data_IF_102627666464
#
_entry.id   IF_102627666464
#
_cell.length_a   1.000
_cell.length_b   1.000
_cell.length_c   1.000
_cell.angle_alpha   90.00
_cell.angle_beta   90.00
_cell.angle_gamma   90.00
#
_symmetry.space_group_name_H-M   'P 1'
#
loop_
_entity.id
_entity.type
_entity.pdbx_description
1 polymer ?
#
# COMPACT_ATOMS: atom_id res chain seq x y z
N UNK A 1 27.01 -15.71 -2.58
CA UNK A 1 25.58 -15.76 -1.18
C UNK A 1 25.19 -16.54 -0.09
N UNK A 2 24.85 -16.17 0.69
CA UNK A 2 24.46 -17.28 1.54
C UNK A 2 22.71 -16.69 2.39
N UNK A 3 21.89 -17.45 2.58
CA UNK A 3 20.98 -17.21 3.35
C UNK A 3 20.60 -18.10 4.76
N UNK A 4 19.60 -17.73 5.80
CA UNK A 4 19.35 -18.32 6.42
C UNK A 4 17.77 -18.12 7.14
N UNK A 5 17.00 -18.78 7.47
CA UNK A 5 15.51 -18.94 7.60
C UNK A 5 15.40 -19.31 8.67
N UNK A 6 14.75 -19.03 9.69
CA UNK A 6 14.49 -19.32 11.25
C UNK A 6 13.10 -19.31 11.87
N UNK A 7 12.60 -19.55 12.61
CA UNK A 7 11.43 -19.12 13.24
C UNK A 7 12.01 -18.91 14.69
N UNK A 8 11.69 -17.63 15.24
CA UNK A 8 12.34 -17.10 16.23
C UNK A 8 11.03 -16.26 17.23
N UNK A 9 10.20 -16.98 18.06
CA UNK A 9 9.19 -15.83 18.74
C UNK A 9 8.34 -15.29 18.25
N UNK A 10 7.73 -15.75 17.13
CA UNK A 10 7.00 -16.21 16.25
C UNK A 10 6.72 -15.67 15.34
N UNK A 11 8.06 -14.86 15.15
CA UNK A 11 8.64 -14.14 13.68
C UNK A 11 9.18 -15.22 12.90
N UNK A 12 8.91 -15.25 11.75
CA UNK A 12 9.76 -15.79 10.53
C UNK A 12 11.02 -14.91 10.46
N UNK A 13 12.16 -14.77 10.49
CA UNK A 13 12.98 -14.65 10.47
C UNK A 13 14.50 -14.74 9.10
N UNK A 14 14.74 -13.63 7.96
CA UNK A 14 15.30 -14.83 6.93
C UNK A 14 16.34 -13.76 6.64
N UNK A 15 17.25 -14.47 6.81
CA UNK A 15 18.37 -12.94 6.36
C UNK A 15 19.09 -13.64 5.12
N UNK A 16 19.73 -12.71 4.35
CA UNK A 16 20.25 -12.86 3.13
C UNK A 16 21.74 -11.89 2.97
N UNK A 17 22.82 -12.87 2.84
CA UNK A 17 24.17 -12.31 2.97
C UNK A 17 25.19 -12.57 1.11
N UNK A 18 25.61 -10.95 0.86
CA UNK A 18 26.66 -11.19 0.05
C UNK A 18 25.44 -11.64 -1.67
N UNK A 19 24.49 -11.10 -1.64
CA UNK A 19 23.97 -11.16 -2.81
C UNK A 19 24.19 -10.12 -3.90
N UNK A 20 24.13 -10.80 -5.41
CA UNK A 20 25.02 -10.09 -6.34
C UNK A 20 24.32 -10.05 -7.49
N UNK A 21 22.61 -10.97 -7.64
CA UNK A 21 22.37 -11.30 -8.76
C UNK A 21 20.96 -11.03 -8.27
N UNK A 22 20.06 -10.72 -9.51
CA UNK A 22 18.56 -11.29 -9.08
C UNK A 22 18.21 -12.40 -8.76
N UNK A 23 18.62 -13.80 -9.79
CA UNK A 23 18.15 -14.98 -9.64
C UNK A 23 18.58 -15.34 -8.18
N UNK A 24 19.74 -14.78 -7.43
CA UNK A 24 19.95 -15.37 -5.73
C UNK A 24 18.92 -14.49 -4.77
N UNK A 25 18.28 -13.49 -5.49
CA UNK A 25 17.19 -12.83 -4.78
C UNK A 25 15.66 -14.32 -4.88
N UNK A 26 15.88 -14.18 -5.95
CA UNK A 26 14.45 -15.56 -6.23
C UNK A 26 14.92 -17.16 -5.53
N UNK A 27 16.34 -16.75 -5.27
CA UNK A 27 16.25 -18.38 -5.15
C UNK A 27 15.81 -18.17 -3.38
N UNK A 28 16.40 -17.04 -2.96
CA UNK A 28 16.16 -16.68 -1.44
C UNK A 28 14.85 -17.02 -1.24
N UNK A 29 13.77 -15.96 -2.23
CA UNK A 29 11.89 -15.89 -1.88
C UNK A 29 12.12 -17.06 -1.45
N UNK A 30 11.95 -18.06 -2.81
CA UNK A 30 11.61 -19.16 -2.79
C UNK A 30 12.04 -19.74 -1.27
N UNK A 31 12.79 -20.17 -0.65
CA UNK A 31 13.04 -20.69 0.71
C UNK A 31 12.01 -19.88 1.37
N UNK A 32 12.47 -18.53 1.64
CA UNK A 32 11.38 -17.96 2.77
C UNK A 32 9.81 -18.47 2.50
N UNK A 33 9.45 -18.59 1.15
CA UNK A 33 8.04 -18.82 0.92
C UNK A 33 7.69 -20.28 1.02
N UNK A 34 8.43 -21.28 1.20
CA UNK A 34 8.14 -22.33 1.65
C UNK A 34 7.91 -22.27 3.91
N UNK A 35 9.17 -21.97 3.94
CA UNK A 35 9.33 -22.00 5.09
C UNK A 35 7.91 -21.30 5.85
N UNK A 36 7.69 -19.98 5.45
CA UNK A 36 6.36 -19.05 5.83
C UNK A 36 5.06 -20.13 5.41
N UNK A 37 4.95 -20.92 4.69
CA UNK A 37 3.85 -21.96 4.32
C UNK A 37 4.03 -23.20 5.26
N UNK A 38 4.98 -23.67 5.63
CA UNK A 38 5.14 -24.52 6.72
C UNK A 38 4.97 -23.90 8.25
N UNK A 39 5.50 -22.86 8.23
CA UNK A 39 5.19 -22.16 9.92
C UNK A 39 3.84 -21.42 10.18
N UNK A 40 3.01 -20.76 9.21
CA UNK A 40 1.95 -20.42 8.97
C UNK A 40 2.06 -18.64 9.77
N UNK A 41 3.60 -18.09 9.74
CA UNK A 41 3.83 -16.81 10.43
C UNK A 41 3.37 -15.93 9.49
N UNK A 42 2.35 -14.60 10.80
CA UNK A 42 2.00 -13.65 9.86
C UNK A 42 2.80 -12.57 9.95
N UNK A 43 4.35 -12.88 10.96
CA UNK A 43 5.17 -11.61 10.81
C UNK A 43 6.41 -11.99 9.74
N UNK A 44 7.04 -11.74 9.26
CA UNK A 44 8.05 -12.22 8.57
C UNK A 44 9.18 -11.07 8.59
N UNK A 45 10.30 -10.86 9.35
CA UNK A 45 11.58 -10.05 9.11
C UNK A 45 12.65 -10.72 8.56
N UNK A 46 12.82 -9.30 6.99
CA UNK A 46 13.94 -10.07 5.96
C UNK A 46 14.73 -9.22 6.20
N UNK A 47 15.97 -9.71 6.81
CA UNK A 47 17.25 -9.01 6.49
C UNK A 47 18.52 -9.01 5.76
N UNK A 48 18.77 -8.17 4.34
CA UNK A 48 19.50 -8.12 3.75
C UNK A 48 20.61 -7.49 4.23
N UNK A 49 21.91 -8.22 3.87
CA UNK A 49 22.97 -7.64 4.05
C UNK A 49 24.35 -7.67 3.27
N UNK A 50 25.45 -6.89 3.01
CA UNK A 50 26.29 -7.22 2.47
C UNK A 50 26.13 -7.11 0.92
N UNK A 51 25.05 -7.01 0.47
CA UNK A 51 24.33 -7.32 -1.03
C UNK A 51 24.44 -6.21 -1.65
N UNK A 52 24.32 -6.40 -3.39
CA UNK A 52 23.70 -5.14 -3.75
C UNK A 52 21.86 -4.58 -4.08
N UNK A 53 21.98 -3.42 -4.27
CA UNK A 53 20.71 -2.89 -4.23
C UNK A 53 19.75 -3.53 -5.41
N UNK A 54 18.66 -3.38 -5.36
CA UNK A 54 17.71 -4.06 -6.38
C UNK A 54 16.46 -3.26 -6.52
N UNK A 55 16.05 -2.89 -7.67
CA UNK A 55 15.01 -2.04 -8.43
C UNK A 55 14.43 -2.69 -9.47
N UNK A 56 13.82 -2.15 -9.73
CA UNK A 56 12.38 -2.79 -10.82
C UNK A 56 11.86 -4.27 -10.64
N UNK A 57 11.39 -3.95 -9.31
CA UNK A 57 11.04 -5.31 -8.67
C UNK A 57 9.87 -5.69 -10.34
N UNK A 58 9.23 -5.16 -10.74
CA UNK A 58 8.02 -5.77 -11.62
C UNK A 58 8.80 -6.63 -12.77
N UNK A 59 9.83 -5.64 -12.81
CA UNK A 59 10.67 -6.63 -14.45
C UNK A 59 11.34 -7.35 -14.18
N UNK A 60 12.03 -7.55 -12.90
CA UNK A 60 12.36 -9.05 -12.51
C UNK A 60 11.61 -10.07 -11.71
N UNK A 61 10.36 -9.91 -12.06
CA UNK A 61 9.10 -10.71 -11.66
C UNK A 61 9.26 -11.08 -9.89
N UNK A 62 10.00 -10.33 -9.12
CA UNK A 62 10.30 -10.00 -7.95
C UNK A 62 8.98 -9.72 -6.91
N UNK A 63 7.53 -9.03 -7.47
CA UNK A 63 6.61 -8.69 -6.74
C UNK A 63 5.89 -10.05 -6.94
N UNK A 64 5.86 -10.83 -7.36
CA UNK A 64 5.10 -11.43 -7.49
C UNK A 64 5.61 -12.81 -6.35
N UNK A 65 6.57 -13.04 -5.37
CA UNK A 65 6.99 -13.07 -4.30
C UNK A 65 6.69 -12.37 -3.47
N UNK A 66 6.58 -11.14 -3.41
CA UNK A 66 6.20 -10.57 -2.25
C UNK A 66 4.44 -10.65 -2.24
N UNK A 67 3.83 -11.06 -3.18
CA UNK A 67 2.37 -11.27 -3.14
C UNK A 67 1.95 -12.40 -2.72
N UNK A 68 2.69 -13.55 -2.85
CA UNK A 68 2.16 -15.22 -2.36
C UNK A 68 3.12 -15.02 -0.64
N UNK A 69 3.75 -14.50 -0.39
CA UNK A 69 4.38 -13.83 0.79
C UNK A 69 2.91 -12.77 1.79
N UNK A 70 2.81 -11.96 1.41
CA UNK A 70 2.16 -10.79 1.89
C UNK A 70 0.38 -11.53 1.60
N UNK A 71 0.16 -12.86 2.06
CA UNK A 71 -0.99 -13.07 2.00
C UNK A 71 -2.03 -11.57 3.48
N UNK A 72 -2.95 -11.23 2.61
CA UNK A 72 -3.95 -9.94 2.99
C UNK A 72 -3.34 -9.82 4.87
N UNK A 73 -3.00 -11.14 5.64
CA UNK A 73 -2.92 -10.87 7.21
C UNK A 73 -1.73 -11.11 7.81
N UNK A 74 -0.82 -11.28 6.63
CA UNK A 74 0.94 -11.24 6.90
C UNK A 74 1.50 -10.04 6.50
N UNK A 75 2.19 -9.56 7.87
CA UNK A 75 3.21 -8.28 7.69
C UNK A 75 4.32 -8.70 7.28
N UNK A 76 5.33 -8.24 6.44
CA UNK A 76 6.50 -8.32 6.03
C UNK A 76 7.61 -7.05 6.47
N UNK A 77 8.78 -7.03 7.40
CA UNK A 77 9.44 -6.01 7.68
C UNK A 77 10.51 -6.04 6.72
N UNK A 78 11.44 -5.35 6.21
CA UNK A 78 12.78 -5.26 5.82
C UNK A 78 13.53 -4.79 6.28
N UNK A 79 15.08 -4.76 6.16
CA UNK A 79 16.15 -4.16 6.74
C UNK A 79 17.04 -4.45 5.82
N UNK A 80 17.66 -3.41 5.63
CA UNK A 80 19.25 -3.26 5.17
C UNK A 80 20.12 -2.68 6.30
N UNK A 81 21.54 -2.74 5.66
CA UNK A 81 22.76 -2.73 6.43
C UNK A 81 23.19 -1.32 6.13
N UNK A 82 22.85 -0.97 5.23
CA UNK A 82 23.45 0.05 3.34
C UNK A 82 22.64 1.20 3.47
N UNK A 83 22.91 2.12 3.31
CA UNK A 83 21.84 3.24 2.88
C UNK A 83 21.57 2.95 1.86
N UNK A 84 22.32 2.35 0.52
CA UNK A 84 21.56 1.98 -0.50
C UNK A 84 20.72 0.84 -0.41
N UNK A 85 20.90 -0.13 -0.04
CA UNK A 85 19.87 -1.44 0.09
C UNK A 85 18.90 -0.75 1.20
N UNK A 86 18.73 0.19 2.02
CA UNK A 86 17.55 1.14 2.48
C UNK A 86 16.55 1.69 1.76
N UNK A 87 17.27 2.89 0.28
CA UNK A 87 16.83 3.54 -0.62
C UNK A 87 15.95 2.26 -1.35
N UNK A 88 16.21 0.85 -2.00
CA UNK A 88 16.11 -0.47 -2.50
C UNK A 88 14.59 -0.76 -1.97
N UNK A 89 14.85 -0.47 -0.39
CA UNK A 89 13.58 -1.18 0.45
C UNK A 89 12.64 -0.58 0.25
N UNK A 90 12.55 0.97 0.26
CA UNK A 90 11.94 2.04 0.72
C UNK A 90 10.96 1.99 -0.78
N UNK A 91 11.78 1.93 -1.71
CA UNK A 91 11.44 1.57 -3.74
C UNK A 91 10.58 0.12 -3.19
N UNK A 92 10.70 -0.60 -2.74
CA UNK A 92 9.67 -2.23 -2.40
C UNK A 92 8.61 -1.89 -1.66
N UNK A 93 8.29 -1.07 -0.72
CA UNK A 93 7.48 -0.86 0.38
C UNK A 93 6.65 0.00 -0.87
N UNK A 94 6.98 1.07 -1.31
CA UNK A 94 6.38 1.86 -2.16
C UNK A 94 5.23 1.21 -3.74
N UNK A 95 6.04 0.31 -3.89
CA UNK A 95 5.55 -0.44 -4.59
C UNK A 95 4.33 -1.65 -4.39
N UNK A 96 5.18 -1.98 -3.37
CA UNK A 96 4.50 -3.29 -2.45
C UNK A 96 3.15 -2.54 -1.63
N UNK A 97 2.60 -1.22 -1.66
CA UNK A 97 1.91 -0.63 -1.24
C UNK A 97 0.70 -0.25 -2.35
N UNK A 98 1.49 0.17 -3.28
CA UNK A 98 0.31 -0.43 -5.04
C UNK A 98 -0.41 -1.55 -5.01
N UNK A 99 0.10 -2.12 -4.71
CA UNK A 99 -0.24 -4.14 -4.85
C UNK A 99 -1.31 -4.23 -3.82
N UNK A 100 -1.33 -2.99 -2.63
CA UNK A 100 -2.29 -3.73 -1.37
C UNK A 100 -1.59 -4.51 -0.31
N UNK A 101 0.07 -4.28 -0.71
CA UNK A 101 0.84 -5.68 0.60
C UNK A 101 1.32 -5.15 1.42
N UNK A 102 1.39 -5.93 2.84
CA UNK A 102 2.07 -4.97 3.54
C UNK A 102 3.12 -5.30 4.16
N UNK A 103 4.08 -4.74 3.22
CA UNK A 103 5.42 -4.79 3.18
C UNK A 103 6.28 -3.38 3.61
N UNK A 104 7.07 -3.57 4.55
CA UNK A 104 7.63 -1.90 5.12
C UNK A 104 9.21 -2.13 5.25
N UNK A 105 9.48 -0.93 4.91
CA UNK A 105 11.48 -0.79 5.28
C UNK A 105 11.34 -0.20 6.45
N UNK A 106 12.34 -0.66 7.36
CA UNK A 106 12.82 0.22 9.03
C UNK A 106 14.40 0.07 9.19
N UNK A 107 14.52 1.07 9.98
CA UNK A 107 15.96 1.50 10.02
C UNK A 107 17.17 0.58 11.36
N UNK A 108 16.13 -0.27 11.70
CA UNK A 108 16.63 -1.18 12.85
C UNK A 108 15.50 -2.44 13.08
N UNK A 109 15.83 -3.16 13.13
CA UNK A 109 15.00 -4.27 14.18
C UNK A 109 13.98 -4.20 15.09
N UNK A 110 14.50 -3.60 15.97
CA UNK A 110 13.61 -2.73 17.13
C UNK A 110 12.17 -1.58 16.56
N UNK A 111 12.54 -1.12 15.46
CA UNK A 111 11.14 -0.78 15.08
C UNK A 111 10.54 -1.62 14.38
N UNK A 112 10.98 -2.57 13.66
CA UNK A 112 10.20 -3.55 12.59
C UNK A 112 9.48 -4.24 14.29
N UNK A 113 9.67 -5.01 14.98
CA UNK A 113 9.50 -5.45 16.42
C UNK A 113 8.01 -4.74 16.89
N UNK A 114 8.31 -3.39 17.05
CA UNK A 114 7.41 -2.87 17.51
C UNK A 114 6.36 -2.50 16.87
N UNK A 115 6.37 -2.34 15.29
CA UNK A 115 5.49 -2.73 14.16
C UNK A 115 4.76 -3.72 14.20
N UNK A 116 5.31 -4.86 14.18
CA UNK A 116 4.82 -6.25 14.20
C UNK A 116 3.99 -6.37 15.84
N UNK A 117 4.48 -5.19 16.73
CA UNK A 117 3.50 -5.63 17.95
C UNK A 117 2.10 -4.36 17.77
N UNK A 118 2.04 -3.30 16.92
CA UNK A 118 1.31 -2.62 16.74
C UNK A 118 -0.17 -3.30 16.88
N UNK A 119 -1.69 -3.02 17.88
CA UNK A 119 -3.01 -3.59 17.35
C UNK A 119 -3.55 -2.46 17.07
N UNK A 120 -3.46 -1.58 16.78
CA UNK A 120 -4.47 -0.59 15.94
C UNK A 120 -4.55 -1.30 14.67
N UNK A 121 -3.77 -1.28 13.40
CA UNK A 121 -3.59 -2.01 12.54
C UNK A 121 -4.32 -3.33 12.39
N UNK A 122 -4.75 -3.98 13.09
CA UNK A 122 -5.36 -5.42 13.05
C UNK A 122 -7.06 -4.56 12.99
N UNK A 123 -7.28 -4.03 13.91
CA UNK A 123 -8.75 -3.18 14.01
C UNK A 123 -9.05 -2.59 12.78
N UNK A 124 -8.01 -1.80 12.19
CA UNK A 124 -8.07 -1.71 10.58
C UNK A 124 -8.48 -2.73 9.41
N UNK A 125 -8.41 -3.12 9.73
CA UNK A 125 -8.35 -4.53 9.29
C UNK A 125 -9.63 -4.99 9.10
N UNK A 126 -10.01 -5.25 10.29
CA UNK A 126 -11.51 -5.44 10.68
C UNK A 126 -12.76 -4.89 10.83
N UNK A 127 -12.35 -3.77 9.96
CA UNK A 127 -13.39 -2.53 8.94
C UNK A 127 -14.02 -3.09 7.94
N UNK A 128 -14.97 -3.74 7.64
CA UNK A 128 -14.82 -4.36 6.73
C UNK A 128 -15.52 -2.40 5.80
N UNK A 129 -14.96 -2.80 4.13
CA UNK A 129 -15.69 -2.06 2.94
C UNK A 129 -17.17 -1.26 2.97
N UNK A 130 -17.62 -1.38 4.51
CA UNK A 130 -19.15 -0.68 4.69
C UNK A 130 -18.83 0.67 4.51
N UNK A 131 -18.04 1.47 4.18
CA UNK A 131 -17.47 2.92 4.02
C UNK A 131 -17.87 2.95 2.44
N UNK A 132 -17.26 1.84 1.61
CA UNK A 132 -17.86 2.56 -0.16
C UNK A 132 -19.13 1.95 -0.18
N UNK A 133 -20.37 1.63 0.57
CA UNK A 133 -21.63 1.76 0.21
C UNK A 133 -23.04 2.53 0.76
N UNK A 134 -21.79 4.16 0.94
CA UNK A 134 -23.05 5.20 0.89
C UNK A 134 -23.33 5.63 -0.55
N UNK A 135 -23.40 4.97 -1.25
CA UNK A 135 -24.24 5.26 -2.75
C UNK A 135 -24.50 7.17 -1.87
N UNK A 136 -23.76 8.02 -2.14
CA UNK A 136 -24.18 9.63 -2.78
C UNK A 136 -25.78 8.73 -3.61
N UNK A 137 -26.92 8.82 -3.11
CA UNK A 137 -28.56 8.70 -3.98
C UNK A 137 -27.88 9.88 -4.56
N UNK A 138 -28.12 9.60 -6.03
CA UNK A 138 -28.12 11.29 -7.06
C UNK A 138 -29.59 11.81 -6.47
N UNK A 139 -29.47 13.35 -5.99
CA UNK A 139 -30.59 14.24 -5.55
C UNK A 139 -31.48 13.91 -6.97
N UNK A 140 -32.58 13.59 -6.45
CA UNK A 140 -34.07 13.62 -7.62
C UNK A 140 -33.85 14.47 -8.60
N UNK A 141 -33.78 14.08 -10.16
CA UNK A 141 -33.56 14.58 -10.98
C UNK A 141 -34.98 16.29 -11.29
N UNK A 142 -36.00 16.57 -10.06
CA UNK A 142 -36.86 17.47 -9.95
C UNK A 142 -36.32 18.79 -9.50
N UNK A 143 -35.39 18.24 -8.11
CA UNK A 143 -34.47 19.67 -7.87
C UNK A 143 -34.05 20.45 -8.99
N UNK A 144 -33.15 19.89 -9.82
CA UNK A 144 -32.66 20.61 -11.05
C UNK A 144 -33.32 21.63 -12.18
N UNK A 145 -34.47 21.15 -12.53
CA UNK A 145 -35.34 21.70 -13.18
C UNK A 145 -36.43 23.25 -12.40
N UNK A 146 -36.48 23.42 -11.00
CA UNK A 146 -36.72 24.46 -10.12
C UNK A 146 -36.02 25.57 -10.07
N UNK A 147 -34.52 24.85 -10.22
CA UNK A 147 -33.26 25.84 -10.23
C UNK A 147 -33.22 26.61 -11.22
N UNK A 148 -33.37 26.11 -12.60
CA UNK A 148 -33.34 26.97 -13.68
C UNK A 148 -34.41 28.07 -14.33
N UNK A 149 -35.73 27.46 -14.10
CA UNK A 149 -36.55 28.27 -14.40
C UNK A 149 -36.97 29.69 -13.30
N UNK A 150 -36.11 29.53 -12.25
CA UNK A 150 -35.85 30.70 -11.50
C UNK A 150 -34.98 31.48 -11.96
N UNK A 151 -34.19 31.25 -12.92
CA UNK A 151 -32.70 31.95 -13.19
C UNK A 151 -33.10 32.38 -14.51
N UNK A 152 -34.63 32.37 -15.40
CA UNK A 152 -34.76 32.86 -16.34
C UNK A 152 -36.24 33.68 -15.94
N UNK A 153 -36.99 33.77 -15.42
CA UNK A 153 -38.15 34.40 -14.57
C UNK A 153 -37.01 35.66 -14.19
N UNK A 154 -36.08 35.53 -13.72
CA UNK A 154 -35.31 37.06 -13.22
C UNK A 154 -34.70 37.52 -14.23
N UNK A 155 -34.35 37.12 -15.32
CA UNK A 155 -33.56 37.36 -16.36
C UNK A 155 -34.79 38.22 -16.91
N UNK A 156 -36.51 38.24 -17.22
CA UNK A 156 -37.01 38.18 -17.90
C UNK A 156 -37.37 39.94 -17.16
N UNK A 157 -37.30 39.45 -15.79
CA UNK A 157 -37.67 40.81 -14.97
C UNK A 157 -36.73 42.33 -15.47
N UNK A 158 -35.60 41.80 -15.44
CA UNK A 158 -34.61 43.09 -15.52
C UNK A 158 -34.55 43.46 -16.93
N UNK A 159 -35.19 42.84 -17.68
CA UNK A 159 -34.77 43.52 -19.33
C UNK A 159 -36.26 44.40 -19.28
N UNK A 160 -37.21 43.94 -18.68
CA UNK A 160 -38.49 44.98 -18.51
C UNK A 160 -37.87 45.86 -17.92
N UNK A 161 -37.33 46.36 -17.02
CA UNK A 161 -37.36 47.52 -15.73
C UNK A 161 -36.23 48.71 -16.56
N UNK A 162 -35.13 47.61 -18.25
CA UNK A 162 -34.49 48.62 -18.62
C UNK A 162 -34.89 49.57 -20.07
N UNK A 163 -35.87 48.72 -19.99
CA UNK A 163 -36.70 49.37 -21.39
C UNK A 163 -37.38 50.69 -20.79
N UNK A 164 -37.91 50.69 -19.83
CA UNK A 164 -38.80 51.96 -19.30
C UNK A 164 -38.34 52.92 -19.11
N UNK A 165 -36.88 52.35 -18.50
CA UNK A 165 -36.14 54.00 -18.57
C UNK A 165 -36.16 54.60 -19.07
N UNK A 166 -35.74 54.56 -20.13
CA UNK A 166 -35.42 54.88 -21.86
C UNK A 166 -36.10 55.87 -22.48
N UNK A 167 -37.28 55.65 -22.31
CA UNK A 167 -38.75 57.19 -22.83
C UNK A 167 -39.02 57.68 -21.63
N UNK A 168 -38.12 58.83 -20.57
CA UNK A 168 -38.28 59.64 -20.20
C UNK A 168 -37.35 60.93 -20.41
#
# INVERSE_FOLDING_TARGET
>A
MGYRVTLDRGVLRAELFGRETVEETKTFFQAVLRASKETRCPRILISIRSSKPVFQLERHGLIEYFRELADTSRRIALLGDSRDLRLSHEYVELIAGQHGLNVRSFPDEAAAHRWFEDPRRERERRRPLERRGQQVLPLPLQERRAGEERRTAQRRNAKDSSVSAKMR
#
